data_IF_371157154569
#
_entry.id   IF_371157154569
#
_cell.length_a   1.000
_cell.length_b   1.000
_cell.length_c   1.000
_cell.angle_alpha   90.00
_cell.angle_beta   90.00
_cell.angle_gamma   90.00
#
_symmetry.space_group_name_H-M   'P 1'
#
loop_
_entity.id
_entity.type
_entity.pdbx_description
1 polymer ?
#
# COMPACT_ATOMS: atom_id res chain seq x y z
N UNK A 1 -17.46 -0.39 9.08
CA UNK A 1 -17.06 -0.50 10.78
C UNK A 1 -15.40 -0.11 10.93
N UNK A 2 -15.68 0.68 11.82
CA UNK A 2 -14.23 1.45 12.06
C UNK A 2 -12.87 0.43 11.60
N UNK A 3 -12.07 0.53 10.92
CA UNK A 3 -10.69 -0.09 11.12
C UNK A 3 -9.64 -0.31 11.91
N UNK A 4 -9.17 1.15 12.76
CA UNK A 4 -8.98 0.70 13.69
C UNK A 4 -9.50 -0.15 14.84
N UNK A 5 -7.94 -0.41 15.51
CA UNK A 5 -7.84 -2.07 16.41
C UNK A 5 -8.25 -2.89 15.60
N UNK A 6 -8.42 -3.44 14.67
CA UNK A 6 -8.34 -4.86 13.75
C UNK A 6 -7.11 -5.16 13.59
N UNK A 7 -6.54 -6.60 13.59
CA UNK A 7 -5.36 -7.48 13.82
C UNK A 7 -5.04 -7.02 12.25
N UNK A 8 -5.80 -6.85 11.05
CA UNK A 8 -5.51 -6.07 9.97
C UNK A 8 -4.92 -4.57 9.87
N UNK A 9 -5.15 -4.14 10.62
CA UNK A 9 -4.47 -2.59 11.16
C UNK A 9 -3.43 -2.36 11.56
N UNK A 10 -3.01 -3.59 12.49
CA UNK A 10 -1.92 -3.98 13.52
C UNK A 10 -0.76 -4.20 12.62
N UNK A 11 -1.06 -5.56 11.58
CA UNK A 11 -0.40 -5.98 10.80
C UNK A 11 0.02 -4.63 9.20
N UNK A 12 -0.63 -4.11 9.08
CA UNK A 12 -0.05 -2.42 8.28
C UNK A 12 0.70 -1.92 9.36
N UNK A 13 0.33 -1.88 10.04
CA UNK A 13 0.90 0.12 10.63
C UNK A 13 2.41 -0.93 11.71
N UNK A 14 2.58 -2.20 11.91
CA UNK A 14 3.95 -2.52 12.35
C UNK A 14 4.84 -2.42 10.80
N UNK A 15 4.30 -2.96 9.80
CA UNK A 15 5.23 -3.30 8.38
C UNK A 15 5.24 -2.24 8.15
N UNK A 16 4.35 -0.77 8.32
CA UNK A 16 5.07 0.44 7.53
C UNK A 16 6.25 0.88 8.87
N UNK A 17 6.15 0.55 10.02
CA UNK A 17 7.26 0.87 10.86
C UNK A 17 8.52 -0.01 10.43
N UNK A 18 8.62 -1.36 10.79
CA UNK A 18 9.93 -1.50 10.19
C UNK A 18 9.90 -1.47 8.59
N UNK A 19 9.71 -0.77 7.56
CA UNK A 19 9.72 -0.86 6.44
C UNK A 19 10.10 0.63 6.19
N UNK A 20 10.19 1.47 7.19
CA UNK A 20 10.30 2.88 7.15
C UNK A 20 9.68 4.00 6.65
N UNK A 21 8.07 3.57 6.29
CA UNK A 21 7.18 4.04 5.12
C UNK A 21 6.27 5.09 6.43
N UNK A 22 6.71 5.41 6.88
CA UNK A 22 6.09 6.43 8.23
C UNK A 22 7.53 7.90 7.99
N UNK A 23 6.88 9.08 7.90
CA UNK A 23 7.69 10.35 8.22
C UNK A 23 6.91 11.33 8.70
N UNK A 24 5.73 11.90 8.53
CA UNK A 24 4.62 13.07 9.23
C UNK A 24 3.83 12.29 9.31
N UNK A 25 3.11 10.53 8.93
CA UNK A 25 2.17 10.58 9.19
C UNK A 25 0.79 10.44 8.75
N UNK A 26 0.85 11.33 8.44
CA UNK A 26 -0.53 12.11 7.48
C UNK A 26 -1.37 11.15 6.64
N UNK A 27 -0.77 10.66 5.64
CA UNK A 27 -1.18 10.05 4.84
C UNK A 27 -1.35 8.42 5.23
N UNK A 28 -0.48 8.07 6.11
CA UNK A 28 -0.95 6.80 6.46
C UNK A 28 -2.09 5.99 7.26
N UNK A 29 -2.91 6.98 7.54
CA UNK A 29 -4.53 6.05 7.83
C UNK A 29 -5.05 5.65 6.30
N UNK A 30 -4.90 6.23 5.45
CA UNK A 30 -5.27 6.00 4.25
C UNK A 30 -4.89 4.74 3.69
N UNK A 31 -3.77 4.60 3.49
CA UNK A 31 -2.95 3.53 3.18
C UNK A 31 -3.12 2.04 3.95
N UNK A 32 -3.69 2.50 5.44
CA UNK A 32 -3.86 1.41 6.30
C UNK A 32 -5.79 0.65 5.93
N UNK A 33 -6.18 1.78 5.55
CA UNK A 33 -7.40 1.43 4.95
C UNK A 33 -8.04 0.99 3.45
N UNK A 34 -6.66 1.29 2.42
CA UNK A 34 -6.91 1.18 1.38
C UNK A 34 -6.58 -0.77 1.15
N UNK A 35 -5.27 -0.84 2.04
CA UNK A 35 -4.71 -1.97 2.30
C UNK A 35 -5.52 -3.09 2.53
N UNK A 36 -6.22 -2.60 3.86
CA UNK A 36 -7.21 -3.64 4.75
C UNK A 36 -8.57 -3.86 3.24
N UNK A 37 -8.52 -3.02 2.58
CA UNK A 37 -9.87 -3.25 2.01
C UNK A 37 -9.31 -4.31 0.76
N UNK A 38 -8.72 -4.30 0.09
CA UNK A 38 -8.13 -5.20 -0.77
C UNK A 38 -7.57 -6.29 -0.19
N UNK A 39 -7.21 -6.16 0.80
CA UNK A 39 -6.87 -7.93 1.51
C UNK A 39 -8.26 -8.89 1.53
N UNK A 40 -9.20 -7.78 2.03
CA UNK A 40 -10.83 -8.60 1.90
C UNK A 40 -11.38 -8.86 1.13
N UNK A 41 -11.16 -7.72 0.10
CA UNK A 41 -11.83 -8.09 -1.77
C UNK A 41 -10.86 -9.39 -2.56
N UNK A 42 -9.16 -9.35 -2.16
CA UNK A 42 -8.85 -10.50 -2.81
C UNK A 42 -8.42 -11.88 -2.00
N UNK A 43 -9.17 -12.62 -1.64
CA UNK A 43 -9.20 -13.92 -0.72
C UNK A 43 -8.14 -14.84 -1.70
N UNK A 44 -8.22 -14.53 -3.11
CA UNK A 44 -7.74 -15.80 -3.96
C UNK A 44 -6.31 -15.82 -4.10
N UNK A 45 -5.52 -15.15 -3.78
CA UNK A 45 -3.92 -14.88 -3.66
C UNK A 45 -3.43 -13.36 -3.69
N UNK A 46 -2.11 -13.14 -4.07
CA UNK A 46 -1.02 -12.12 -4.27
C UNK A 46 -1.45 -11.41 -5.97
N UNK A 47 -2.05 -10.19 -5.78
CA UNK A 47 -2.36 -9.20 -6.77
C UNK A 47 -0.61 -9.24 -7.50
N UNK A 48 -0.70 -8.51 -8.65
CA UNK A 48 0.48 -7.81 -9.48
C UNK A 48 1.20 -6.81 -8.66
N UNK A 49 2.54 -6.25 -8.89
CA UNK A 49 2.54 -5.00 -8.77
C UNK A 49 1.90 -3.76 -9.04
N UNK A 50 1.69 -3.84 -10.60
CA UNK A 50 0.94 -2.99 -11.40
C UNK A 50 -0.57 -2.29 -10.13
N UNK A 51 -1.42 -4.04 -9.95
CA UNK A 51 -2.59 -3.78 -9.22
C UNK A 51 -2.45 -3.06 -7.75
N UNK A 52 -1.45 -3.44 -7.41
CA UNK A 52 -0.77 -3.12 -6.06
C UNK A 52 -1.23 -1.51 -5.91
N UNK A 53 -0.43 -1.01 -7.24
CA UNK A 53 0.15 0.32 -7.55
C UNK A 53 -1.27 1.61 -8.01
N UNK A 54 -1.83 0.96 -8.47
CA UNK A 54 -3.49 1.18 -8.44
C UNK A 54 -4.35 1.82 -7.52
N UNK A 55 -4.14 0.56 -6.43
CA UNK A 55 -4.92 0.09 -5.69
C UNK A 55 -4.92 1.45 -4.36
N UNK A 56 -3.61 1.45 -4.74
CA UNK A 56 -2.89 2.73 -3.91
C UNK A 56 -3.04 4.03 -4.38
N UNK A 57 -3.18 4.39 -5.23
CA UNK A 57 -3.41 5.80 -6.37
C UNK A 57 -3.86 6.90 -6.06
N UNK A 58 -5.19 6.24 -4.97
CA UNK A 58 -5.98 7.22 -4.25
C UNK A 58 -5.09 8.07 -3.23
N UNK A 59 -4.32 7.32 -2.27
CA UNK A 59 -3.51 7.71 -1.10
C UNK A 59 -1.95 8.20 -1.43
N UNK A 60 -2.36 9.76 -1.83
CA UNK A 60 -0.86 10.79 -1.91
C UNK A 60 -0.25 11.22 -0.52
N UNK A 61 1.01 10.53 -1.09
CA UNK A 61 2.26 11.00 0.08
C UNK A 61 3.21 11.82 -0.56
N UNK A 62 3.67 12.82 0.41
CA UNK A 62 4.71 14.16 0.29
C UNK A 62 5.43 13.83 0.66
N UNK A 63 6.10 12.79 1.59
CA UNK A 63 7.17 12.63 2.42
C UNK A 63 8.00 11.34 2.13
N UNK A 64 7.53 10.41 2.07
CA UNK A 64 8.18 8.78 2.00
C UNK A 64 8.51 8.78 0.25
N UNK A 65 8.28 9.53 -0.82
CA UNK A 65 8.50 9.04 -2.10
C UNK A 65 7.67 7.86 -2.47
N UNK A 66 6.91 7.35 -1.54
CA UNK A 66 6.03 5.30 -1.91
C UNK A 66 6.91 4.55 -2.11
N UNK A 67 8.22 4.28 -2.29
CA UNK A 67 9.30 3.13 -2.52
C UNK A 67 9.00 2.27 -0.88
N UNK A 68 9.65 2.90 0.04
CA UNK A 68 8.77 1.70 1.44
C UNK A 68 7.20 2.04 1.68
N UNK A 69 6.85 2.35 1.26
CA UNK A 69 5.16 2.23 1.26
C UNK A 69 4.77 0.63 0.71
N UNK A 70 5.09 0.73 -0.84
CA UNK A 70 4.92 -0.14 -1.64
C UNK A 70 5.75 -1.64 -1.37
N UNK A 71 7.48 -1.28 -0.29
CA UNK A 71 8.04 -2.28 0.61
C UNK A 71 7.14 -3.12 1.25
N UNK A 72 6.44 -2.42 2.14
CA UNK A 72 5.23 -2.87 3.32
C UNK A 72 4.42 -3.56 2.88
N UNK A 73 3.83 -3.37 2.09
CA UNK A 73 2.27 -3.61 1.40
C UNK A 73 3.26 -4.59 0.73
N UNK A 74 3.79 -5.06 -0.48
CA UNK A 74 4.19 -5.77 -1.04
C UNK A 74 4.25 -7.08 0.19
N UNK A 75 4.86 -7.05 0.95
CA UNK A 75 5.65 -8.02 2.01
C UNK A 75 4.54 -8.76 2.50
N UNK A 76 3.35 -7.72 2.90
CA UNK A 76 1.95 -8.32 3.59
C UNK A 76 0.96 -8.94 2.79
N UNK A 77 1.05 -8.25 1.29
CA UNK A 77 0.46 -8.88 0.40
C UNK A 77 1.11 -10.05 -0.76
N UNK A 78 2.77 -10.44 -0.12
CA UNK A 78 3.08 -11.61 -1.42
C UNK A 78 3.30 -11.01 -2.82
N UNK A 79 3.34 -9.70 -2.57
CA UNK A 79 3.56 -9.43 -4.08
C UNK A 79 4.88 -9.15 -5.06
N UNK A 80 5.57 -9.97 -5.53
CA UNK A 80 6.77 -9.94 -5.85
C UNK A 80 7.24 -8.76 -6.47
N UNK A 81 8.14 -7.95 -6.13
CA UNK A 81 8.88 -6.55 -6.45
C UNK A 81 9.92 -6.40 -6.58
N UNK A 82 10.46 -5.76 -8.17
CA UNK A 82 12.03 -5.43 -8.44
C UNK A 82 13.03 -4.99 -7.50
N UNK A 83 14.15 -5.36 -7.28
CA UNK A 83 15.05 -4.29 -6.22
C UNK A 83 14.81 -3.37 -6.62
N UNK A 84 14.56 -2.89 -7.63
CA UNK A 84 14.08 -0.99 -7.41
C UNK A 84 13.20 -0.52 -8.16
N UNK A 85 11.99 -0.10 -8.26
CA UNK A 85 10.75 0.49 -8.87
C UNK A 85 11.19 1.38 -9.31
N UNK A 86 10.37 1.00 -10.58
CA UNK A 86 10.59 1.78 -11.78
C UNK A 86 9.57 3.19 -11.13
N UNK A 87 9.97 4.57 -11.52
CA UNK A 87 9.31 5.75 -11.42
C UNK A 87 7.98 6.05 -11.90
N UNK A 88 8.21 4.72 -13.01
CA UNK A 88 6.60 4.98 -13.51
C UNK A 88 5.55 3.95 -12.87
N UNK A 89 5.80 3.34 -11.66
CA UNK A 89 5.20 2.42 -11.29
C UNK A 89 4.16 3.18 -10.57
N UNK A 90 3.81 4.32 -10.19
CA UNK A 90 2.98 5.04 -9.66
C UNK A 90 2.37 6.11 -11.01
N UNK A 91 2.94 6.02 -12.15
CA UNK A 91 2.37 7.10 -12.93
C UNK A 91 0.82 6.59 -13.08
N UNK A 92 -0.27 7.82 -12.49
CA UNK A 92 -1.38 7.37 -12.71
C UNK A 92 -1.76 7.22 -14.51
N UNK A 93 -2.71 5.74 -14.48
CA UNK A 93 -3.47 5.42 -15.82
C UNK A 93 -4.28 6.26 -15.88
N UNK A 94 -4.94 6.93 -16.81
CA UNK A 94 -5.57 8.24 -17.36
C UNK A 94 -7.21 7.17 -17.67
N UNK A 95 -6.92 6.22 -18.12
CA UNK A 95 -8.31 5.78 -18.46
C UNK A 95 -8.63 4.57 -17.19
N UNK A 96 -7.91 4.26 -15.96
CA UNK A 96 -8.63 3.56 -14.92
C UNK A 96 -8.95 4.24 -13.87
N UNK A 97 -10.05 4.35 -13.56
CA UNK A 97 -10.97 4.76 -12.86
C UNK A 97 -10.15 4.19 -11.60
N UNK A 98 -10.09 4.87 -10.66
CA UNK A 98 -10.37 4.27 -9.03
C UNK A 98 -11.28 2.89 -8.76
#
# INVERSE_FOLDING_TARGET
>A
RAVSGTAEAETVQRAFVEAGAVQCGYCTPGFVMALVSLRRERRDGPPDLPTLASELGGNLCRCTGYYSIVRALAGILAVPIPPELPKSTFSVDPGRSP
#
